data_IF_012250145804
#
_entry.id   IF_012250145804
#
_cell.length_a   1.000
_cell.length_b   1.000
_cell.length_c   1.000
_cell.angle_alpha   90.00
_cell.angle_beta   90.00
_cell.angle_gamma   90.00
#
_symmetry.space_group_name_H-M   'P 1'
#
loop_
_entity.id
_entity.type
_entity.pdbx_description
1 polymer ?
#
# COMPACT_ATOMS: atom_id res chain seq x y z
N UNK A 1 -36.24 -1.80 8.51
CA UNK A 1 -35.37 -1.22 8.26
C UNK A 1 -34.36 -1.50 8.44
N UNK A 2 -34.38 -1.42 9.95
CA UNK A 2 -32.49 -1.70 10.79
C UNK A 2 -31.74 -2.96 10.90
N UNK A 3 -32.48 -4.30 10.15
CA UNK A 3 -31.79 -5.54 9.74
C UNK A 3 -31.22 -6.02 8.76
N UNK A 4 -31.70 -4.80 7.56
CA UNK A 4 -31.04 -4.45 5.88
C UNK A 4 -29.86 -3.94 6.63
N UNK A 5 -29.91 -3.28 7.15
CA UNK A 5 -28.57 -2.24 7.43
C UNK A 5 -27.48 -3.29 8.26
N UNK A 6 -27.58 -3.79 8.76
CA UNK A 6 -26.81 -4.46 10.20
C UNK A 6 -26.34 -6.02 8.92
N UNK A 7 -27.24 -6.42 8.01
CA UNK A 7 -26.53 -7.38 7.05
C UNK A 7 -26.10 -7.04 6.30
N UNK A 8 -25.87 -6.10 5.69
CA UNK A 8 -25.30 -5.39 4.51
C UNK A 8 -23.52 -4.84 5.18
N UNK A 9 -23.93 -4.42 5.91
CA UNK A 9 -22.40 -4.16 7.26
C UNK A 9 -21.70 -5.50 7.05
N UNK A 10 -22.35 -6.53 8.00
CA UNK A 10 -21.61 -7.66 7.91
C UNK A 10 -20.88 -8.43 6.69
N UNK A 11 -21.91 -8.65 5.68
CA UNK A 11 -21.47 -8.95 4.78
C UNK A 11 -20.42 -7.85 4.04
N UNK A 12 -20.58 -6.79 4.06
CA UNK A 12 -18.95 -5.99 3.31
C UNK A 12 -17.78 -6.41 4.22
N UNK A 13 -17.83 -6.31 5.72
CA UNK A 13 -16.70 -6.75 6.74
C UNK A 13 -16.32 -8.24 6.33
N UNK A 14 -17.08 -9.03 5.99
CA UNK A 14 -16.42 -10.18 5.94
C UNK A 14 -16.18 -10.33 4.38
N UNK A 15 -16.56 -9.80 3.64
CA UNK A 15 -16.23 -10.09 2.06
C UNK A 15 -14.42 -9.12 2.10
N UNK A 16 -14.46 -8.28 2.76
CA UNK A 16 -13.20 -7.45 2.73
C UNK A 16 -12.08 -8.15 3.95
N UNK A 17 -12.35 -9.17 5.15
CA UNK A 17 -11.81 -10.08 5.15
C UNK A 17 -11.09 -11.06 4.33
N UNK A 18 -11.82 -11.42 3.86
CA UNK A 18 -11.89 -12.61 2.52
C UNK A 18 -10.98 -12.22 1.36
N UNK A 19 -10.95 -10.90 1.09
CA UNK A 19 -9.80 -10.04 0.35
C UNK A 19 -8.57 -9.44 1.07
N UNK A 20 -8.31 -9.16 2.11
CA UNK A 20 -7.56 -9.11 3.36
C UNK A 20 -6.46 -10.97 3.72
N UNK A 21 -7.31 -11.57 3.43
CA UNK A 21 -6.49 -12.73 3.86
C UNK A 21 -5.99 -13.59 2.64
N UNK A 22 -6.55 -12.90 1.28
CA UNK A 22 -6.05 -13.31 -0.24
C UNK A 22 -5.15 -12.24 -0.21
N UNK A 23 -5.17 -11.54 -0.02
CA UNK A 23 -3.82 -10.38 -0.66
C UNK A 23 -2.31 -11.38 0.57
N UNK A 24 -2.87 -11.43 1.83
CA UNK A 24 -1.88 -11.90 2.39
C UNK A 24 -1.00 -13.52 2.29
N UNK A 25 -1.57 -14.07 1.46
CA UNK A 25 -1.57 -15.66 0.73
C UNK A 25 -1.16 -15.34 -0.29
N UNK A 26 -1.34 -14.48 -0.85
CA UNK A 26 -0.46 -14.58 -2.86
C UNK A 26 0.15 -13.21 -2.82
N UNK A 27 0.65 -12.20 -2.17
CA UNK A 27 1.83 -11.11 -2.12
C UNK A 27 2.97 -11.81 -1.53
N UNK A 28 3.99 -11.57 -2.96
CA UNK A 28 5.04 -11.83 -1.92
C UNK A 28 6.24 -11.01 -2.08
N UNK A 29 6.22 -10.27 -0.70
CA UNK A 29 6.96 -9.25 -0.29
C UNK A 29 8.19 -9.27 -0.81
N UNK A 30 9.18 -8.39 -0.99
CA UNK A 30 10.87 -8.39 -0.74
C UNK A 30 11.05 -8.44 0.88
N UNK A 31 12.49 -8.83 1.08
CA UNK A 31 13.10 -8.58 1.96
C UNK A 31 13.19 -7.18 2.69
N UNK A 32 12.81 -6.35 1.92
CA UNK A 32 12.85 -4.94 2.41
C UNK A 32 11.29 -4.55 3.06
N UNK A 33 10.38 -4.65 2.65
CA UNK A 33 8.81 -4.86 2.77
C UNK A 33 8.44 -5.79 3.69
N UNK A 34 9.28 -6.72 4.01
CA UNK A 34 9.28 -8.18 4.98
C UNK A 34 9.62 -6.47 6.18
N UNK A 35 11.30 -6.48 6.10
CA UNK A 35 11.89 -5.42 7.69
C UNK A 35 10.78 -4.21 7.87
N UNK A 36 10.57 -3.61 6.97
CA UNK A 36 9.13 -2.19 7.43
C UNK A 36 8.26 -3.18 8.05
N UNK A 37 7.47 -4.20 7.38
CA UNK A 37 6.53 -4.58 8.33
C UNK A 37 6.66 -5.66 10.10
N UNK A 38 7.85 -5.77 9.66
CA UNK A 38 8.24 -6.33 11.13
C UNK A 38 9.13 -5.06 12.12
N UNK A 39 9.47 -4.53 12.00
CA UNK A 39 9.75 -2.94 12.41
C UNK A 39 9.12 -2.04 13.07
N UNK A 40 7.96 -2.04 12.12
CA UNK A 40 6.77 -1.53 12.58
C UNK A 40 5.78 -1.82 13.00
N UNK A 41 6.13 -3.31 13.30
CA UNK A 41 4.68 -4.75 14.30
C UNK A 41 3.43 -3.86 13.45
N UNK A 42 3.52 -4.56 11.85
CA UNK A 42 2.28 -3.86 11.22
C UNK A 42 1.36 -4.64 11.57
N UNK A 43 0.18 -4.91 12.06
CA UNK A 43 -1.12 -5.17 11.85
C UNK A 43 -1.19 -6.74 10.83
N UNK A 44 -2.31 -7.66 10.65
CA UNK A 44 -2.41 -8.36 9.33
C UNK A 44 -3.17 -7.57 8.48
N UNK A 45 -4.04 -6.69 9.16
CA UNK A 45 -4.94 -5.33 8.47
C UNK A 45 -4.05 -4.30 7.63
N UNK A 46 -2.71 -3.96 8.41
CA UNK A 46 -1.90 -2.92 7.88
C UNK A 46 -1.19 -3.62 7.06
N UNK A 47 -0.85 -4.84 6.88
CA UNK A 47 -0.03 -5.43 6.30
C UNK A 47 -0.99 -5.75 4.52
N UNK A 48 -2.24 -6.41 4.59
CA UNK A 48 -2.78 -6.40 3.78
C UNK A 48 -2.89 -4.67 2.74
N UNK A 49 -3.12 -3.87 3.59
CA UNK A 49 -3.51 -2.27 2.45
C UNK A 49 -2.17 -2.13 2.35
N UNK A 50 -0.69 -2.21 2.81
CA UNK A 50 0.31 -2.21 2.36
C UNK A 50 0.60 -2.75 1.10
N UNK A 51 0.36 -4.18 1.31
CA UNK A 51 0.54 -5.42 -0.37
C UNK A 51 -0.07 -4.77 -0.92
N UNK A 52 -1.31 -4.44 -1.20
CA UNK A 52 -2.70 -4.32 -1.73
C UNK A 52 -2.15 -3.01 -3.00
N UNK A 53 -1.20 -2.35 -2.75
CA UNK A 53 -0.89 -1.12 -3.28
C UNK A 53 0.32 -1.70 -3.61
N UNK A 54 0.90 -2.47 -3.85
CA UNK A 54 2.10 -3.68 -4.67
C UNK A 54 3.22 -1.88 -4.39
N UNK A 55 3.68 -1.92 -3.34
CA UNK A 55 4.68 -0.48 -2.83
C UNK A 55 6.03 -0.78 -3.77
N UNK A 56 6.74 0.35 -4.09
CA UNK A 56 7.85 0.03 -4.89
C UNK A 56 8.67 0.79 -3.76
N UNK A 57 9.99 0.22 -3.17
CA UNK A 57 10.94 0.95 -2.19
C UNK A 57 12.02 1.55 -3.36
N UNK A 58 11.79 2.64 -3.23
CA UNK A 58 12.75 3.41 -4.30
C UNK A 58 13.90 4.42 -3.58
N UNK A 59 15.15 4.66 -3.86
CA UNK A 59 16.16 5.98 -3.31
C UNK A 59 15.23 7.52 -3.31
N UNK A 60 16.39 8.58 -2.58
CA UNK A 60 15.65 9.54 -2.62
C UNK A 60 15.70 10.44 -3.45
N UNK A 61 16.54 10.23 -4.62
CA UNK A 61 15.84 10.90 -5.57
C UNK A 61 14.65 10.37 -6.78
N UNK A 62 14.81 9.33 -7.19
CA UNK A 62 13.58 8.85 -7.70
C UNK A 62 12.31 8.88 -6.49
N UNK A 63 12.67 8.71 -5.57
CA UNK A 63 11.49 9.39 -4.84
C UNK A 63 10.76 10.67 -4.30
N UNK A 64 11.82 11.49 -4.71
CA UNK A 64 11.76 13.40 -5.19
C UNK A 64 11.14 13.44 -6.72
N UNK A 65 11.63 12.73 -7.54
CA UNK A 65 11.32 13.01 -8.90
C UNK A 65 9.56 12.59 -8.99
N UNK A 66 9.13 11.16 -8.04
CA UNK A 66 7.83 11.14 -8.45
C UNK A 66 6.77 11.81 -7.94
N UNK A 67 7.54 12.13 -6.04
CA UNK A 67 6.48 12.59 -5.19
C UNK A 67 6.72 14.07 -4.60
N UNK A 68 7.82 14.70 -5.16
CA UNK A 68 8.03 15.89 -4.80
C UNK A 68 7.09 16.97 -5.20
N UNK A 69 5.96 17.23 -4.81
CA UNK A 69 5.66 18.36 -5.27
C UNK A 69 5.75 19.76 -4.01
N UNK A 70 6.52 20.90 -4.38
CA UNK A 70 6.03 21.98 -3.77
C UNK A 70 6.89 21.99 -2.47
N UNK A 71 8.06 20.97 -2.05
CA UNK A 71 9.14 20.94 -0.95
C UNK A 71 8.74 19.92 0.46
N UNK A 72 7.32 19.33 -0.28
CA UNK A 72 6.87 18.24 1.60
C UNK A 72 7.99 17.06 0.98
N UNK A 73 8.29 16.66 1.95
CA UNK A 73 8.73 15.45 2.05
C UNK A 73 7.92 14.61 2.73
N UNK A 74 7.63 13.36 1.96
CA UNK A 74 6.73 12.27 2.65
C UNK A 74 7.32 10.99 2.73
N UNK A 75 6.98 10.28 2.79
CA UNK A 75 8.19 9.03 3.41
C UNK A 75 7.10 7.88 2.64
N UNK A 76 6.08 8.12 1.64
CA UNK A 76 5.16 7.45 0.81
C UNK A 76 4.03 8.34 0.18
N UNK A 77 4.31 8.27 -0.97
CA UNK A 77 3.46 8.85 -2.02
C UNK A 77 3.04 8.02 -3.01
N UNK A 78 1.44 8.16 -3.68
CA UNK A 78 0.75 7.66 -4.64
C UNK A 78 1.32 8.59 -6.09
N UNK A 79 1.74 7.90 -6.87
CA UNK A 79 2.25 8.95 -8.17
C UNK A 79 2.37 8.22 -9.12
N UNK A 80 2.10 8.41 -10.37
CA UNK A 80 1.89 7.85 -11.68
C UNK A 80 3.00 6.81 -11.98
N UNK A 81 2.65 5.69 -12.60
CA UNK A 81 3.70 5.00 -12.68
C UNK A 81 4.86 5.02 -13.71
N UNK A 82 6.29 5.30 -13.44
CA UNK A 82 7.51 5.28 -14.36
C UNK A 82 6.94 4.68 -15.26
N UNK A 83 7.20 5.63 -16.83
CA UNK A 83 7.36 5.29 -18.34
C UNK A 83 5.41 4.91 -18.48
N UNK A 84 4.84 5.29 -17.39
CA UNK A 84 3.02 4.63 -17.72
C UNK A 84 2.41 6.43 -18.51
N UNK A 85 2.09 6.54 -19.63
CA UNK A 85 1.74 7.16 -19.74
C UNK A 85 0.46 8.08 -19.16
N UNK A 86 -0.41 9.18 -19.75
CA UNK A 86 -2.06 9.55 -18.88
C UNK A 86 -2.79 8.04 -18.53
N UNK A 87 -2.53 7.55 -19.13
CA UNK A 87 -3.46 6.19 -18.62
C UNK A 87 -2.37 4.39 -18.00
N UNK A 88 -1.06 4.83 -18.09
CA UNK A 88 -0.56 4.10 -17.14
C UNK A 88 -0.52 3.43 -15.55
N UNK A 89 -1.40 4.17 -14.95
CA UNK A 89 -2.20 3.47 -13.74
C UNK A 89 -1.12 4.42 -12.83
N UNK A 90 -1.41 4.05 -11.48
CA UNK A 90 -0.65 5.00 -10.42
C UNK A 90 0.18 3.79 -9.10
N UNK A 91 1.42 4.07 -9.06
CA UNK A 91 2.12 3.21 -7.59
C UNK A 91 1.98 3.48 -6.36
N UNK A 92 2.28 3.22 -5.44
CA UNK A 92 2.86 3.62 -3.81
C UNK A 92 3.91 3.36 -4.35
N UNK A 93 5.27 4.82 -4.10
CA UNK A 93 6.56 4.97 -3.97
C UNK A 93 6.52 4.91 -2.24
N UNK A 94 7.70 4.00 -1.71
CA UNK A 94 7.68 3.94 0.02
C UNK A 94 9.31 4.56 -0.23
N UNK A 95 9.69 5.31 0.32
CA UNK A 95 11.54 6.00 0.72
C UNK A 95 11.67 5.11 1.24
N UNK A 96 13.21 4.87 0.81
CA UNK A 96 14.23 3.79 1.19
C UNK A 96 14.88 4.81 1.88
N UNK A 97 15.00 4.83 3.69
CA UNK A 97 15.99 5.47 4.14
C UNK A 97 17.02 4.36 4.98
N UNK A 98 18.33 4.40 4.28
CA UNK A 98 19.74 4.34 4.85
C UNK A 98 19.76 4.46 6.31
N UNK A 99 19.92 3.85 7.08
CA UNK A 99 20.51 3.84 8.49
C UNK A 99 21.82 4.84 8.62
#
# INVERSE_FOLDING_TARGET
MVLLVGGIIFYLTAGMRQSDEKVLKTYQPSSEIIEIVEKNALTDKGKAILYRSEPELVDGETFRKYCFANGVEALACNAPKPGGGPFGGRKVFLLKIDD
#
